data_IF_234602980390
#
_entry.id   IF_234602980390
#
_cell.length_a   1.000
_cell.length_b   1.000
_cell.length_c   1.000
_cell.angle_alpha   90.00
_cell.angle_beta   90.00
_cell.angle_gamma   90.00
#
_symmetry.space_group_name_H-M   'P 1'
#
loop_
_entity.id
_entity.type
_entity.pdbx_description
1 polymer ?
#
# COMPACT_ATOMS: atom_id res chain seq x y z
N UNK A 1 8.81 -6.97 2.28
CA UNK A 1 7.55 -7.87 3.19
C UNK A 1 8.38 -9.57 3.09
N UNK A 2 7.42 -10.39 3.99
CA UNK A 2 7.74 -11.94 4.09
C UNK A 2 6.40 -12.29 4.60
N UNK A 3 6.36 -13.27 3.41
CA UNK A 3 4.97 -14.22 2.94
C UNK A 3 4.87 -15.15 3.42
N UNK A 4 3.77 -15.82 4.70
CA UNK A 4 3.42 -17.67 4.80
C UNK A 4 2.37 -17.65 4.68
N UNK A 5 3.04 -18.90 3.68
CA UNK A 5 1.17 -20.02 3.50
C UNK A 5 0.41 -20.00 4.81
N UNK A 6 -0.90 -20.08 4.68
CA UNK A 6 -1.93 -20.46 6.01
C UNK A 6 -3.07 -21.11 5.07
N UNK A 7 -3.51 -21.71 6.42
CA UNK A 7 -4.59 -22.46 6.48
C UNK A 7 -5.89 -21.42 7.22
N UNK A 8 -6.82 -20.94 5.77
CA UNK A 8 -8.08 -20.40 6.52
C UNK A 8 -8.78 -21.25 7.15
N UNK A 9 -10.54 -21.18 7.31
CA UNK A 9 -11.20 -21.97 7.50
C UNK A 9 -12.03 -21.34 7.00
N UNK A 10 -12.40 -19.39 7.26
CA UNK A 10 -13.63 -18.95 6.14
C UNK A 10 -12.95 -19.05 4.71
N UNK A 11 -14.14 -19.22 4.23
CA UNK A 11 -14.64 -18.87 2.60
C UNK A 11 -15.35 -18.00 1.80
N UNK A 12 -14.82 -17.32 0.91
CA UNK A 12 -16.19 -16.27 0.60
C UNK A 12 -15.57 -16.48 -1.02
N UNK A 13 -16.90 -15.79 -1.83
CA UNK A 13 -16.92 -15.00 -3.21
C UNK A 13 -16.85 -13.64 -3.34
N UNK A 14 -16.18 -12.98 -3.93
CA UNK A 14 -16.41 -11.67 -4.09
C UNK A 14 -16.09 -11.28 -5.29
N UNK A 15 -16.85 -9.77 -5.58
CA UNK A 15 -16.20 -9.32 -7.11
C UNK A 15 -15.97 -7.70 -6.38
N UNK A 16 -14.97 -7.64 -7.50
CA UNK A 16 -13.59 -6.24 -7.23
C UNK A 16 -13.64 -5.52 -8.16
N UNK A 17 -13.61 -4.50 -8.24
CA UNK A 17 -12.85 -3.49 -9.12
C UNK A 17 -11.37 -3.03 -8.66
N UNK A 18 -10.65 -3.31 -9.47
CA UNK A 18 -9.44 -3.04 -9.07
C UNK A 18 -8.33 -2.29 -9.90
N UNK A 19 -8.65 -0.54 -9.25
CA UNK A 19 -8.18 0.29 -10.00
C UNK A 19 -6.42 1.07 -9.75
N UNK A 20 -6.01 0.28 -11.15
CA UNK A 20 -4.62 0.36 -10.63
C UNK A 20 -4.27 1.68 -10.54
N UNK A 21 -3.35 2.74 -9.67
CA UNK A 21 -3.02 4.02 -9.51
C UNK A 21 -1.86 3.94 -10.54
N UNK A 22 -1.05 3.08 -11.18
CA UNK A 22 -0.14 3.24 -12.44
C UNK A 22 -0.75 2.93 -13.67
N UNK A 23 -1.16 4.00 -14.70
CA UNK A 23 -1.85 4.42 -15.93
C UNK A 23 -1.51 2.78 -16.55
N UNK A 24 -0.64 2.12 -16.45
CA UNK A 24 0.03 0.75 -17.07
C UNK A 24 -0.71 -0.13 -17.23
N UNK A 25 -1.57 -0.23 -15.88
CA UNK A 25 -2.33 -1.59 -15.07
C UNK A 25 -3.79 -1.01 -15.58
N UNK A 26 -4.22 0.05 -15.47
CA UNK A 26 -5.30 0.11 -15.88
C UNK A 26 -6.36 -0.32 -14.62
N UNK A 27 -8.45 -0.33 -15.46
CA UNK A 27 -9.05 -0.93 -14.04
C UNK A 27 -9.63 -2.11 -14.63
N UNK A 28 -9.48 -3.54 -13.67
CA UNK A 28 -10.09 -4.18 -14.01
C UNK A 28 -11.04 -4.92 -13.08
N UNK A 29 -12.03 -5.48 -13.62
CA UNK A 29 -12.97 -6.21 -12.76
C UNK A 29 -12.56 -7.60 -12.33
N UNK A 30 -12.22 -8.39 -11.17
CA UNK A 30 -12.07 -9.33 -10.81
C UNK A 30 -12.85 -10.28 -9.98
N UNK A 31 -12.09 -11.75 -9.88
CA UNK A 31 -13.40 -12.00 -8.65
C UNK A 31 -12.53 -12.79 -7.85
N UNK A 32 -12.95 -12.86 -6.33
CA UNK A 32 -11.74 -13.45 -5.28
C UNK A 32 -12.50 -14.94 -4.88
N UNK A 33 -12.38 -15.43 -5.52
CA UNK A 33 -13.30 -16.89 -4.27
C UNK A 33 -12.20 -17.53 -3.58
N UNK A 34 -12.51 -17.73 -2.20
CA UNK A 34 -12.38 -18.87 -1.20
C UNK A 34 -11.63 -17.82 -0.08
N UNK A 35 -10.49 -18.32 0.10
CA UNK A 35 -9.78 -18.22 1.27
C UNK A 35 -8.21 -17.62 1.12
N UNK A 36 -7.65 -17.11 2.79
CA UNK A 36 -6.93 -16.78 2.53
C UNK A 36 -5.63 -17.58 1.69
N UNK A 37 -4.46 -17.03 1.55
CA UNK A 37 -3.64 -17.58 1.00
C UNK A 37 -2.20 -17.91 1.29
N UNK A 38 -2.17 -16.37 1.91
CA UNK A 38 -0.51 -15.56 2.34
C UNK A 38 -1.26 -15.00 3.48
N UNK A 39 -0.42 -15.04 4.18
CA UNK A 39 -0.40 -14.08 5.43
C UNK A 39 1.05 -13.33 5.42
N UNK A 40 1.08 -12.04 4.94
CA UNK A 40 2.55 -11.21 5.00
C UNK A 40 2.61 -10.27 6.20
N UNK A 41 3.81 -10.26 6.28
CA UNK A 41 4.30 -9.63 7.59
C UNK A 41 5.60 -8.18 6.87
N UNK A 42 5.58 -6.81 7.35
CA UNK A 42 7.20 -5.93 7.07
C UNK A 42 8.03 -6.72 7.61
N UNK A 43 9.37 -6.30 6.90
CA UNK A 43 10.49 -6.92 7.09
C UNK A 43 11.13 -6.40 6.91
N UNK A 44 12.27 -6.16 7.68
CA UNK A 44 13.78 -5.31 7.03
C UNK A 44 14.23 -6.14 6.63
N UNK A 45 15.09 -5.85 5.38
CA UNK A 45 15.53 -6.97 4.40
C UNK A 45 17.03 -6.08 4.29
N UNK A 46 18.05 -7.15 4.44
CA UNK A 46 19.49 -6.06 4.32
C UNK A 46 20.14 -7.36 3.60
N UNK A 47 20.32 -7.01 2.54
CA UNK A 47 21.18 -7.72 1.40
C UNK A 47 22.43 -7.99 1.75
N UNK A 48 23.14 -9.42 2.27
CA UNK A 48 24.16 -9.41 2.51
C UNK A 48 25.21 -10.41 1.50
N UNK A 49 24.75 -11.14 0.55
CA UNK A 49 25.24 -11.37 -0.57
C UNK A 49 24.14 -11.69 -1.84
N UNK A 50 24.87 -11.09 -3.28
CA UNK A 50 23.91 -11.83 -4.57
C UNK A 50 25.00 -12.64 -5.18
N UNK A 51 24.22 -13.51 -5.52
CA UNK A 51 25.11 -14.60 -7.03
C UNK A 51 24.12 -15.21 -7.99
N UNK A 52 24.66 -14.43 -9.15
CA UNK A 52 23.70 -14.02 -10.42
C UNK A 52 24.00 -15.53 -10.78
N UNK A 53 22.80 -16.68 -11.75
CA UNK A 53 22.87 -17.71 -12.06
C UNK A 53 23.91 -17.61 -13.29
N UNK A 54 23.43 -16.58 -14.15
CA UNK A 54 23.70 -16.49 -15.87
C UNK A 54 24.94 -15.43 -16.19
N UNK A 55 25.23 -15.29 -17.48
CA UNK A 55 25.26 -14.06 -18.30
C UNK A 55 24.57 -13.17 -17.86
N UNK A 56 23.17 -12.93 -17.92
CA UNK A 56 22.38 -11.81 -17.28
C UNK A 56 22.02 -11.44 -15.95
N UNK A 57 23.09 -10.53 -15.22
CA UNK A 57 23.14 -10.19 -14.40
C UNK A 57 22.40 -8.82 -14.49
N UNK A 58 21.43 -8.65 -14.00
CA UNK A 58 20.81 -7.37 -13.23
C UNK A 58 22.00 -6.62 -12.35
N UNK A 59 22.35 -5.13 -13.19
CA UNK A 59 22.96 -4.35 -12.39
C UNK A 59 22.61 -4.37 -10.80
N UNK A 60 23.18 -4.17 -9.94
CA UNK A 60 22.95 -3.99 -8.28
C UNK A 60 22.98 -2.91 -8.76
N UNK A 61 21.60 -2.40 -8.03
CA UNK A 61 20.95 -0.96 -8.25
C UNK A 61 20.71 -0.63 -6.62
N UNK A 62 21.30 0.16 -6.42
CA UNK A 62 20.85 1.08 -4.49
C UNK A 62 19.62 1.25 -4.96
N UNK A 63 18.49 0.20 -4.89
CA UNK A 63 17.03 0.47 -4.75
C UNK A 63 16.76 0.72 -2.88
N UNK A 64 16.59 1.37 -2.67
CA UNK A 64 15.27 1.26 -1.15
C UNK A 64 14.45 1.66 -1.03
N UNK A 65 13.18 0.88 -1.54
CA UNK A 65 12.08 1.49 -1.68
C UNK A 65 11.15 1.53 -0.22
N UNK A 66 9.97 2.20 -0.25
CA UNK A 66 9.33 2.32 0.93
C UNK A 66 9.04 1.18 1.93
N UNK A 67 8.95 1.10 2.96
CA UNK A 67 8.67 0.76 3.76
C UNK A 67 7.23 0.15 4.25
N UNK A 68 6.81 -0.19 4.26
CA UNK A 68 5.94 -1.32 4.62
C UNK A 68 5.26 -1.71 6.01
N UNK A 69 4.62 -0.76 6.17
CA UNK A 69 3.85 -0.47 7.80
C UNK A 69 3.11 -1.80 8.01
N UNK A 70 2.17 -2.04 7.60
CA UNK A 70 1.02 -3.01 7.86
C UNK A 70 1.01 -4.16 7.47
N UNK A 71 0.61 -5.31 8.12
CA UNK A 71 0.86 -6.98 7.44
C UNK A 71 -0.68 -6.53 6.13
N UNK A 72 -0.50 -7.79 5.82
CA UNK A 72 -1.51 -7.99 4.68
C UNK A 72 -1.87 -9.63 4.59
N UNK A 73 -3.24 -9.83 3.74
CA UNK A 73 -4.11 -11.20 3.66
C UNK A 73 -3.75 -11.27 2.38
N UNK A 74 -3.51 -12.00 1.80
CA UNK A 74 -3.50 -12.34 0.32
C UNK A 74 -4.66 -13.51 -0.04
N UNK A 75 -5.25 -13.17 -1.01
CA UNK A 75 -6.67 -14.18 -1.64
C UNK A 75 -6.13 -14.25 -3.23
N UNK A 76 -6.35 -15.29 -3.40
CA UNK A 76 -6.05 -15.92 -4.94
C UNK A 76 -7.39 -15.01 -5.75
N UNK A 77 -7.31 -14.83 -6.65
CA UNK A 77 -8.06 -13.63 -7.85
C UNK A 77 -8.19 -14.20 -9.45
N UNK A 78 -9.08 -13.68 -10.28
CA UNK A 78 -9.46 -14.58 -11.60
C UNK A 78 -10.22 -13.05 -12.24
N UNK A 79 -8.92 -12.61 -12.87
CA UNK A 79 -9.24 -11.34 -13.45
C UNK A 79 -9.29 -11.56 -15.28
N UNK A 80 -9.35 -10.75 -16.01
CA UNK A 80 -8.98 -10.67 -17.90
C UNK A 80 -7.64 -10.40 -17.42
N UNK A 81 -7.20 -10.75 -18.51
CA UNK A 81 -5.54 -11.06 -18.69
C UNK A 81 -5.54 -9.72 -19.15
N UNK A 82 -4.15 -8.94 -18.44
CA UNK A 82 -4.33 -7.35 -18.77
C UNK A 82 -3.21 -7.40 -20.14
N UNK A 83 -3.34 -6.23 -21.27
CA UNK A 83 -2.15 -5.76 -22.29
C UNK A 83 -1.59 -5.18 -21.77
N UNK A 84 -0.40 -5.68 -20.69
CA UNK A 84 0.18 -4.96 -20.47
C UNK A 84 2.20 -5.08 -21.10
N UNK A 85 2.39 -3.94 -21.69
CA UNK A 85 3.93 -3.95 -22.05
C UNK A 85 4.93 -4.58 -21.27
N UNK A 86 6.43 -4.47 -21.97
CA UNK A 86 7.54 -4.82 -21.05
C UNK A 86 7.99 -3.61 -19.73
N UNK A 87 8.30 -3.65 -18.86
CA UNK A 87 8.60 -3.03 -18.19
C UNK A 87 9.76 -2.99 -17.52
N UNK A 88 10.74 -1.87 -17.36
CA UNK A 88 11.95 -2.21 -16.59
C UNK A 88 11.66 -1.51 -15.25
N UNK A 89 11.95 -2.69 -13.89
CA UNK A 89 11.95 -2.38 -12.96
C UNK A 89 13.01 -2.90 -12.28
N UNK A 90 13.38 -1.72 -11.21
CA UNK A 90 14.77 -2.17 -10.15
C UNK A 90 14.00 -2.35 -8.89
N UNK A 91 14.92 -3.65 -8.47
CA UNK A 91 14.44 -3.53 -6.72
C UNK A 91 15.68 -4.06 -6.03
N UNK A 92 15.52 -3.98 -4.79
CA UNK A 92 17.55 -4.13 -3.92
C UNK A 92 18.31 -5.37 -4.44
N UNK A 93 17.76 -6.14 -5.64
CA UNK A 93 18.60 -6.95 -6.20
C UNK A 93 19.17 -6.80 -7.44
N UNK A 94 18.32 -5.70 -7.82
CA UNK A 94 18.86 -5.07 -9.53
C UNK A 94 17.58 -4.77 -10.43
N UNK A 95 18.20 -4.22 -11.81
CA UNK A 95 16.85 -3.80 -12.81
C UNK A 95 17.21 -4.86 -13.53
N UNK A 96 15.69 -5.48 -14.31
CA UNK A 96 15.77 -5.99 -15.10
C UNK A 96 14.08 -5.85 -15.49
N UNK A 97 13.84 -6.13 -17.28
CA UNK A 97 12.60 -5.95 -17.69
C UNK A 97 11.80 -7.20 -17.38
N UNK A 98 10.68 -6.95 -16.76
CA UNK A 98 9.45 -7.59 -16.85
C UNK A 98 8.41 -7.67 -18.00
N UNK A 99 8.02 -8.89 -18.70
CA UNK A 99 6.59 -9.02 -19.19
C UNK A 99 5.75 -9.81 -18.89
N UNK A 100 4.71 -10.11 -19.62
CA UNK A 100 3.67 -11.27 -19.70
C UNK A 100 2.84 -11.25 -18.53
N UNK A 101 2.29 -10.09 -18.27
CA UNK A 101 1.86 -9.87 -16.80
C UNK A 101 0.65 -10.57 -15.92
N UNK A 102 0.68 -11.23 -15.41
CA UNK A 102 -0.93 -12.36 -14.85
C UNK A 102 -1.17 -11.44 -13.70
N UNK A 103 -2.60 -11.11 -13.19
CA UNK A 103 -3.00 -10.72 -11.64
C UNK A 103 -3.09 -12.01 -11.04
N UNK A 104 -2.68 -12.95 -9.88
CA UNK A 104 -2.93 -14.02 -9.57
C UNK A 104 -3.43 -13.40 -7.73
N UNK A 105 -2.65 -12.21 -7.40
CA UNK A 105 -3.18 -12.38 -5.69
C UNK A 105 -3.42 -11.44 -5.85
N UNK A 106 -4.42 -10.86 -4.64
CA UNK A 106 -4.78 -9.45 -4.40
C UNK A 106 -4.38 -9.51 -2.63
N UNK A 107 -3.64 -8.65 -2.03
CA UNK A 107 -3.07 -8.22 -0.63
C UNK A 107 -3.68 -7.23 -0.44
N UNK A 108 -4.41 -7.76 0.58
CA UNK A 108 -5.35 -6.40 1.57
C UNK A 108 -4.87 -5.70 2.73
N UNK A 109 -4.68 -4.68 2.90
CA UNK A 109 -4.18 -4.63 4.46
C UNK A 109 -4.99 -5.52 5.57
N UNK A 110 -4.04 -5.66 6.91
CA UNK A 110 -4.79 -6.59 7.82
C UNK A 110 -3.98 -5.83 9.39
N UNK A 111 -4.95 -6.04 10.17
CA UNK A 111 -4.21 -6.17 11.04
C UNK A 111 -4.82 -6.99 12.63
N UNK A 112 -3.59 -7.54 13.37
CA UNK A 112 -3.66 -8.57 14.35
C UNK A 112 -4.85 -8.49 15.08
N UNK A 113 -5.88 -9.19 15.66
CA UNK A 113 -6.80 -9.64 16.60
C UNK A 113 -8.07 -8.75 16.11
N UNK A 114 -8.85 -8.13 16.65
CA UNK A 114 -10.11 -7.68 15.91
C UNK A 114 -9.68 -5.95 15.89
N UNK A 115 -9.99 -5.34 14.71
CA UNK A 115 -10.08 -3.75 14.26
C UNK A 115 -10.48 -2.90 15.95
N UNK A 116 -9.39 -1.83 16.47
CA UNK A 116 -10.03 -1.06 16.97
C UNK A 116 -11.69 -0.32 16.36
N UNK A 117 -12.48 -0.09 17.15
CA UNK A 117 -14.05 0.57 16.30
C UNK A 117 -13.43 2.29 16.93
N UNK A 118 -12.67 2.96 15.74
CA UNK A 118 -12.71 4.62 16.08
C UNK A 118 -13.47 5.03 15.92
N UNK A 119 -14.06 5.41 16.85
CA UNK A 119 -14.80 6.70 16.99
C UNK A 119 -14.24 7.79 16.33
N UNK A 120 -14.29 8.24 15.04
CA UNK A 120 -14.13 9.67 14.54
C UNK A 120 -14.85 10.65 15.95
N UNK A 121 -14.24 11.41 16.58
CA UNK A 121 -14.74 12.24 17.40
C UNK A 121 -14.20 13.64 16.91
N UNK A 122 -15.22 14.31 15.76
CA UNK A 122 -15.44 15.18 14.96
C UNK A 122 -14.89 16.58 16.14
N UNK A 123 -13.51 16.63 16.31
CA UNK A 123 -13.58 17.89 17.29
C UNK A 123 -14.22 19.12 16.60
N UNK A 124 -14.71 20.13 16.37
CA UNK A 124 -15.42 21.23 16.24
C UNK A 124 -13.94 22.14 16.36
N UNK A 125 -13.41 22.60 16.11
CA UNK A 125 -12.80 24.06 16.67
C UNK A 125 -13.58 25.13 16.46
N UNK A 126 -14.06 25.70 17.64
CA UNK A 126 -14.35 27.54 17.84
C UNK A 126 -13.02 27.96 17.69
N UNK A 127 -12.89 28.96 16.99
CA UNK A 127 -12.31 30.25 16.82
C UNK A 127 -12.87 31.33 17.53
N UNK A 128 -12.63 31.92 18.95
CA UNK A 128 -12.61 32.94 19.75
C UNK A 128 -11.68 33.56 19.58
N UNK A 129 -12.65 35.00 18.60
CA UNK A 129 -12.20 36.25 18.56
C UNK A 129 -12.15 37.36 19.20
N UNK A 130 -11.05 37.82 20.17
CA UNK A 130 -10.79 38.48 21.26
C UNK A 130 -10.69 39.95 20.73
N UNK A 131 -11.74 40.49 20.88
CA UNK A 131 -11.93 42.51 20.60
C UNK A 131 -11.24 43.08 21.59
N UNK A 132 -10.35 43.68 21.96
CA UNK A 132 -10.10 44.49 22.48
C UNK A 132 -10.36 45.91 22.61
N UNK A 133 -10.90 46.33 24.50
CA UNK A 133 -11.94 47.38 24.59
C UNK A 133 -10.65 48.78 24.13
N UNK A 134 -11.15 50.12 23.31
CA UNK A 134 -10.20 50.78 23.41
C UNK A 134 -10.37 52.00 24.48
N UNK A 135 -8.86 51.97 24.63
CA UNK A 135 -8.84 53.21 25.71
C UNK A 135 -8.90 54.73 25.31
N UNK A 136 -9.97 55.10 26.67
CA UNK A 136 -10.64 56.82 26.32
C UNK A 136 -9.15 57.24 26.99
N UNK A 137 -8.60 58.19 25.76
CA UNK A 137 -8.17 59.31 26.52
C UNK A 137 -8.35 60.97 26.11
N UNK A 138 -8.57 61.36 27.37
CA UNK A 138 -9.25 62.71 27.12
C UNK A 138 -7.67 63.88 28.34
N UNK A 139 -7.28 64.48 27.44
CA UNK A 139 -6.84 65.90 27.77
C UNK A 139 -6.31 66.75 26.09
N UNK A 140 -6.68 67.90 25.83
CA UNK A 140 -6.75 68.96 26.97
C UNK A 140 -6.02 70.35 25.95
N UNK A 141 -6.46 71.23 25.71
CA UNK A 141 -5.94 72.74 26.09
C UNK A 141 -5.89 72.94 23.80
N UNK A 142 -6.60 73.96 24.09
CA UNK A 142 -6.55 75.07 22.61
C UNK A 142 -8.07 75.62 22.74
#
# INVERSE_FOLDING_TARGET
MKCYKVKDRASFKAEVDLAALQSEFGLEHCRLKGKAKLFCVPVDTTVTKIRYKKKNEAPAAPYSGPEYTNDRICYEIECPSPEIGSLEVSDQFGTRELKEFEPVLLCTPAVKGVPATTTSTTSTTSTTTTTLPACIDADGDG
#
